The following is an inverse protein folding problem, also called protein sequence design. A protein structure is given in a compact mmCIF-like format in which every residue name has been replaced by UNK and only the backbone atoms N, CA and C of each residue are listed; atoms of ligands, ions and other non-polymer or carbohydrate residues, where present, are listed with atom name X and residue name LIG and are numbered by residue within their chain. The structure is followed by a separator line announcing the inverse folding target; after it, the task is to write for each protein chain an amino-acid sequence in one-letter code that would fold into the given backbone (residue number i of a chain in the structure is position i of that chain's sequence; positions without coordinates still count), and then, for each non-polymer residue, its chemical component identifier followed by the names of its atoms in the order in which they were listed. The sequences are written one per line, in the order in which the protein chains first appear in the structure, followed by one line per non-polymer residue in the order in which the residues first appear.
data_IF_904358692598
#
_entry.id   IF_904358692598
#
_cell.length_a   1.000
_cell.length_b   1.000
_cell.length_c   1.000
_cell.angle_alpha   90.00
_cell.angle_beta   90.00
_cell.angle_gamma   90.00
#
_symmetry.space_group_name_H-M   'P 1'
#
loop_
_entity.id
_entity.type
_entity.pdbx_description
1 polymer ?
#
# COMPACT_ATOMS: atom_id res chain seq x y z
N UNK A 1 -9.79 -18.18 12.83
CA UNK A 1 -8.98 -17.53 11.77
C UNK A 1 -8.91 -16.32 11.86
N UNK A 2 -8.26 -15.62 11.97
CA UNK A 2 -8.56 -13.62 11.98
C UNK A 2 -8.47 -13.44 10.42
N UNK A 3 -9.23 -12.91 9.57
CA UNK A 3 -9.60 -11.94 8.66
C UNK A 3 -9.97 -10.41 8.78
N UNK A 4 -9.16 -9.97 8.19
CA UNK A 4 -8.87 -8.32 7.89
C UNK A 4 -9.50 -7.74 6.56
N UNK A 5 -10.72 -7.37 6.25
CA UNK A 5 -11.15 -6.74 5.61
C UNK A 5 -11.05 -5.22 5.06
N UNK A 6 -11.04 -5.07 4.06
CA UNK A 6 -11.28 -3.03 3.50
C UNK A 6 -11.73 -3.25 2.16
N UNK A 7 -11.57 -1.78 1.59
CA UNK A 7 -12.44 -1.57 0.20
C UNK A 7 -11.68 -0.53 -0.34
N UNK A 8 -12.02 0.30 -1.39
CA UNK A 8 -11.69 1.27 -1.88
C UNK A 8 -12.75 2.21 -1.66
N UNK A 9 -12.59 3.41 -1.96
CA UNK A 9 -13.64 4.54 -1.28
C UNK A 9 -15.32 4.09 -2.26
N UNK A 10 -15.08 4.04 -3.35
CA UNK A 10 -16.75 3.64 -3.97
C UNK A 10 -17.14 2.61 -3.57
N UNK A 11 -16.69 1.55 -2.48
CA UNK A 11 -16.85 0.32 -2.46
C UNK A 11 -16.56 -1.12 -3.67
N UNK A 12 -16.36 -0.58 -4.90
CA UNK A 12 -16.57 -1.61 -6.07
C UNK A 12 -15.32 -2.70 -6.17
N UNK A 13 -14.62 -2.50 -5.64
CA UNK A 13 -13.41 -2.81 -4.79
C UNK A 13 -13.08 -3.70 -3.60
N UNK A 14 -13.27 -4.88 -3.25
CA UNK A 14 -13.64 -5.01 -1.46
C UNK A 14 -12.47 -6.17 -1.84
N UNK A 15 -11.96 -6.58 -0.31
CA UNK A 15 -10.66 -7.12 -0.21
C UNK A 15 -10.90 -8.15 1.31
N UNK A 16 -9.97 -9.25 1.13
CA UNK A 16 -9.92 -9.38 2.89
C UNK A 16 -8.20 -10.50 2.85
N UNK A 17 -7.67 -10.12 3.83
CA UNK A 17 -6.49 -10.73 3.91
C UNK A 17 -6.32 -11.66 5.15
N UNK A 18 -6.01 -12.86 4.97
CA UNK A 18 -5.78 -14.06 5.84
C UNK A 18 -5.23 -14.06 6.72
N UNK A 19 -3.82 -13.67 6.48
CA UNK A 19 -2.74 -13.09 7.71
C UNK A 19 -2.24 -11.92 7.91
N UNK A 20 -2.04 -11.85 9.45
CA UNK A 20 -1.09 -10.12 9.82
C UNK A 20 -0.07 -9.91 8.63
N UNK A 21 -0.14 -8.96 8.14
CA UNK A 21 0.66 -8.33 7.74
C UNK A 21 2.27 -8.62 8.41
N UNK A 22 3.48 -8.75 7.85
CA UNK A 22 4.71 -8.88 7.96
C UNK A 22 4.88 -8.00 8.66
N UNK A 23 5.22 -6.65 8.09
CA UNK A 23 5.04 -5.39 9.19
C UNK A 23 4.86 -3.82 8.14
N UNK A 24 4.26 -3.05 8.74
CA UNK A 24 3.94 -1.79 8.44
C UNK A 24 4.88 -0.64 8.97
N UNK A 25 4.58 -0.02 7.77
CA UNK A 25 5.82 1.16 7.80
C UNK A 25 5.44 2.50 6.68
N UNK A 26 5.71 3.84 6.99
CA UNK A 26 5.04 4.70 6.64
C UNK A 26 6.33 5.29 5.42
N UNK A 27 6.48 5.72 3.98
CA UNK A 27 7.60 5.82 3.02
C UNK A 27 7.21 7.02 3.11
N UNK A 28 8.20 8.31 3.25
CA UNK A 28 8.59 9.36 2.80
C UNK A 28 9.30 10.01 1.59
N UNK A 29 9.72 8.88 0.28
CA UNK A 29 10.12 9.27 -0.56
C UNK A 29 9.27 10.20 -1.65
N UNK A 30 10.11 11.28 -2.46
CA UNK A 30 9.01 11.94 -3.33
C UNK A 30 8.46 11.04 -4.10
N UNK A 31 8.26 9.94 -4.80
CA UNK A 31 7.45 9.25 -5.64
C UNK A 31 6.48 8.43 -4.53
N UNK A 32 6.32 8.38 -3.78
CA UNK A 32 5.19 7.61 -2.62
C UNK A 32 4.57 9.25 -2.38
N UNK A 33 4.79 10.33 -2.47
CA UNK A 33 4.12 11.70 -2.19
C UNK A 33 3.58 11.81 -3.13
N UNK A 34 4.42 12.03 -4.41
CA UNK A 34 3.41 12.66 -5.43
C UNK A 34 2.45 11.52 -6.05
N UNK A 35 2.89 10.41 -5.77
CA UNK A 35 1.48 9.36 -6.29
C UNK A 35 0.65 8.95 -5.74
N UNK A 36 1.01 9.68 -4.52
CA UNK A 36 -0.38 10.04 -3.78
C UNK A 36 -1.10 11.10 -3.08
N UNK A 37 -0.23 12.62 -3.36
CA UNK A 37 -1.26 13.75 -3.33
C UNK A 37 -0.71 13.81 -1.53
N UNK A 38 0.03 13.16 -0.87
CA UNK A 38 0.18 12.77 0.64
C UNK A 38 1.75 13.45 1.06
N UNK A 39 1.63 13.45 2.32
CA UNK A 39 2.52 13.97 2.77
C UNK A 39 3.73 12.50 2.65
N UNK A 40 3.40 11.63 3.42
CA UNK A 40 3.79 9.90 3.58
C UNK A 40 2.68 9.08 2.76
N UNK A 41 3.30 7.84 2.90
CA UNK A 41 2.18 6.23 2.12
C UNK A 41 2.80 5.34 3.92
N UNK A 42 1.55 5.19 4.44
CA UNK A 42 1.72 4.33 5.04
C UNK A 42 0.90 3.16 4.36
N UNK A 43 1.92 1.51 4.56
CA UNK A 43 1.26 0.39 3.43
C UNK A 43 2.06 -0.89 4.53
N UNK A 44 1.41 -1.84 4.30
CA UNK A 44 1.81 -3.27 5.22
C UNK A 44 1.92 -4.30 3.80
N UNK A 45 3.11 -4.90 4.46
CA UNK A 45 3.94 -6.10 3.74
C UNK A 45 3.15 -7.12 3.55
N UNK A 46 2.46 -8.13 2.79
CA UNK A 46 1.74 -8.68 3.12
C UNK A 46 2.47 -9.70 1.93
N UNK A 47 1.50 -11.03 2.03
CA UNK A 47 1.86 -12.27 1.10
C UNK A 47 1.03 -12.09 0.09
N UNK A 48 1.34 -12.48 -1.35
CA UNK A 48 0.14 -12.15 -2.25
C UNK A 48 -1.18 -13.16 -1.92
N UNK A 49 -0.40 -14.41 -1.52
CA UNK A 49 -0.99 -15.59 -1.43
C UNK A 49 -2.45 -15.40 -0.71
N UNK A 50 -2.03 -14.20 0.30
CA UNK A 50 -2.97 -14.22 1.82
C UNK A 50 -4.30 -12.69 1.14
N UNK A 51 -3.68 -12.30 -0.05
CA UNK A 51 -4.58 -11.32 -0.39
C UNK A 51 -5.91 -12.45 -1.07
N UNK A 52 -7.18 -11.80 -0.89
CA UNK A 52 -8.63 -12.21 -1.44
C UNK A 52 -8.96 -11.01 -2.13
N UNK A 53 -8.79 -10.66 -3.40
CA UNK A 53 -9.91 -9.82 -3.84
C UNK A 53 -11.11 -9.54 -4.73
N UNK A 54 -12.32 -8.70 -4.75
CA UNK A 54 -13.05 -9.17 -5.38
C UNK A 54 -13.53 -7.82 -5.95
N UNK A 55 -13.83 -7.31 -7.39
CA UNK A 55 -14.00 -5.97 -8.22
C UNK A 55 -12.96 -5.58 -9.33
N UNK A 56 -13.15 -5.23 -10.03
CA UNK A 56 -12.48 -4.56 -11.16
C UNK A 56 -11.44 -3.69 -11.10
N UNK A 57 -9.90 -4.08 -11.18
CA UNK A 57 -8.77 -3.27 -10.83
C UNK A 57 -8.15 -3.08 -11.85
N UNK A 58 -7.09 -2.04 -12.07
CA UNK A 58 -6.71 -2.09 -13.31
C UNK A 58 -4.80 -1.36 -12.54
N UNK A 59 -3.55 -1.70 -13.41
CA UNK A 59 -3.00 -1.33 -13.33
C UNK A 59 -1.58 -0.12 -13.53
N UNK A 60 -1.16 0.36 -13.27
CA UNK A 60 -0.05 0.95 -13.98
C UNK A 60 1.25 1.08 -12.89
N UNK A 61 2.79 1.45 -14.13
CA UNK A 61 3.60 1.66 -14.02
C UNK A 61 4.18 2.79 -12.56
N UNK A 62 4.70 2.89 -11.56
CA UNK A 62 5.39 4.31 -11.56
C UNK A 62 6.47 3.91 -11.27
N UNK A 63 7.35 4.95 -10.57
CA UNK A 63 8.32 5.14 -10.22
C UNK A 63 8.56 4.61 -8.44
N UNK A 64 9.63 4.10 -8.02
CA UNK A 64 9.92 4.10 -6.64
C UNK A 64 11.23 4.48 -5.73
N UNK A 65 11.24 4.96 -4.87
CA UNK A 65 12.48 5.85 -4.39
C UNK A 65 13.63 4.93 -4.68
N UNK A 66 13.61 3.62 -4.67
CA UNK A 66 14.67 2.25 -5.05
C UNK A 66 15.27 2.81 -6.35
N UNK A 67 14.48 3.05 -7.33
CA UNK A 67 14.42 3.30 -8.69
C UNK A 67 14.27 1.91 -9.50
N UNK A 68 13.88 1.03 -9.07
CA UNK A 68 13.26 0.05 -9.72
C UNK A 68 11.93 0.10 -9.97
N UNK A 69 11.58 0.61 -9.66
CA UNK A 69 9.55 1.10 -10.40
C UNK A 69 8.98 0.19 -9.48
N UNK A 70 7.83 0.33 -9.17
CA UNK A 70 6.20 -0.57 -8.71
C UNK A 70 4.85 -0.19 -9.68
N UNK A 71 4.30 -1.74 -9.67
CA UNK A 71 2.91 -1.81 -10.31
C UNK A 71 2.15 -1.90 -9.31
N UNK A 72 1.28 -0.49 -9.56
CA UNK A 72 0.06 -0.03 -8.58
C UNK A 72 -1.24 -0.30 -9.11
N UNK A 73 -1.99 -1.17 -8.07
CA UNK A 73 -3.38 -1.64 -8.81
C UNK A 73 -4.40 -0.70 -8.25
N UNK A 74 -5.12 -0.65 -8.38
CA UNK A 74 -6.12 0.74 -8.11
C UNK A 74 -7.33 0.20 -8.91
N UNK A 75 -8.58 0.64 -8.27
CA UNK A 75 -10.31 0.65 -8.42
C UNK A 75 -10.58 1.53 -9.84
N UNK A 76 -11.41 0.50 -10.95
CA UNK A 76 -11.01 1.27 -12.17
C UNK A 76 -12.55 2.79 -12.04
N UNK A 77 -13.38 2.53 -10.82
CA UNK A 77 -14.13 3.69 -11.11
C UNK A 77 -14.06 4.93 -9.79
N UNK A 78 -13.13 4.44 -8.64
CA UNK A 78 -12.77 5.56 -7.79
C UNK A 78 -11.30 5.66 -8.04
N UNK A 79 -10.21 4.69 -8.63
CA UNK A 79 -9.00 4.93 -8.70
C UNK A 79 -8.05 5.41 -7.47
N UNK A 80 -8.81 4.75 -6.89
CA UNK A 80 -7.96 4.44 -5.06
C UNK A 80 -7.29 3.21 -5.14
N UNK A 81 -5.73 3.72 -5.19
CA UNK A 81 -5.15 2.43 -5.04
C UNK A 81 -4.71 1.53 -3.96
N UNK A 82 -4.98 0.06 -3.96
CA UNK A 82 -5.09 -0.98 -2.57
C UNK A 82 -4.16 -1.15 -2.06
N UNK A 83 -3.31 -1.79 -3.70
CA UNK A 83 -1.99 -2.51 -3.14
C UNK A 83 -0.58 -2.34 -4.53
N UNK A 84 0.35 -2.48 -4.16
CA UNK A 84 0.96 -2.71 -5.55
C UNK A 84 2.68 -3.40 -5.41
N UNK A 85 2.68 -3.82 -6.03
CA UNK A 85 4.49 -4.81 -6.08
C UNK A 85 4.95 -3.91 -6.68
N UNK A 86 6.02 -4.39 -5.79
CA UNK A 86 7.69 -3.47 -5.49
C UNK A 86 8.61 -4.37 -6.61
N UNK A 87 8.90 -3.82 -7.76
CA UNK A 87 9.94 -4.64 -8.95
C UNK A 87 10.71 -5.48 -8.26
N UNK A 88 11.77 -4.69 -7.34
CA UNK A 88 12.82 -5.21 -6.55
C UNK A 88 12.37 -6.38 -5.75
N UNK A 89 11.34 -6.61 -5.16
CA UNK A 89 11.13 -7.80 -4.69
C UNK A 89 9.99 -8.75 -5.05
N UNK A 90 9.47 -8.44 -6.26
CA UNK A 90 8.99 -9.28 -7.19
C UNK A 90 8.93 -10.89 -7.00
N UNK A 91 10.58 -11.55 -6.71
CA UNK A 91 10.42 -12.56 -6.60
C UNK A 91 10.17 -13.47 -5.51
N UNK A 92 9.85 -12.59 -4.73
CA UNK A 92 9.39 -12.63 -3.07
C UNK A 92 8.10 -12.59 -2.77
N UNK A 93 7.32 -12.60 -3.77
CA UNK A 93 5.89 -12.77 -3.65
C UNK A 93 4.97 -11.71 -2.39
N UNK A 94 6.03 -10.64 -2.47
CA UNK A 94 5.45 -9.73 -1.49
C UNK A 94 5.09 -8.70 -2.00
N UNK A 95 3.88 -8.14 -1.44
CA UNK A 95 2.90 -6.86 -1.98
C UNK A 95 2.54 -5.77 -0.80
N UNK A 96 2.73 -4.99 -1.65
CA UNK A 96 2.74 -3.54 -0.27
C UNK A 96 1.07 -2.89 -0.26
N UNK A 97 -0.14 -3.44 0.70
CA UNK A 97 -1.27 -3.19 0.67
C UNK A 97 -1.19 -1.53 1.45
N UNK A 98 -1.86 -1.23 0.55
CA UNK A 98 -2.08 0.40 1.30
C UNK A 98 -3.22 0.05 2.28
N UNK A 99 -2.31 0.66 3.46
CA UNK A 99 -2.89 0.05 5.14
C UNK A 99 -4.16 0.62 5.66
N UNK A 100 -4.36 2.06 5.08
CA UNK A 100 -5.48 2.98 4.91
C UNK A 100 -7.05 2.70 4.40
N UNK A 101 -6.69 2.12 3.43
CA UNK A 101 -7.99 1.18 2.52
C UNK A 101 -8.45 -0.06 3.50
N UNK A 102 -7.98 -0.61 4.83
CA UNK A 102 -8.85 -1.40 5.75
C UNK A 102 -9.72 -0.47 6.65
N UNK A 103 -10.83 -1.51 6.52
CA UNK A 103 -11.84 -0.82 7.37
C UNK A 103 -11.80 -0.71 8.90
N UNK A 104 -10.31 -1.65 9.41
CA UNK A 104 -9.89 -1.40 10.93
C UNK A 104 -8.59 -0.62 10.15
N UNK A 105 -8.97 0.82 10.32
CA UNK A 105 -7.59 1.51 9.44
C UNK A 105 -6.00 1.95 10.45
N UNK A 106 -6.65 1.31 11.42
CA UNK A 106 -6.24 1.77 12.64
C UNK A 106 -5.12 0.55 13.09
N UNK A 107 -5.86 -0.42 12.63
CA UNK A 107 -5.15 -1.67 13.52
C UNK A 107 -3.70 -1.95 13.08
N UNK A 108 -2.94 -1.83 12.02
CA UNK A 108 -1.25 -1.57 12.22
C UNK A 108 -0.88 -0.38 11.92
N UNK A 109 -0.12 0.03 13.10
CA UNK A 109 0.51 1.29 13.10
C UNK A 109 1.58 0.85 12.53
N UNK A 110 1.91 2.41 11.79
CA UNK A 110 3.55 2.02 11.25
C UNK A 110 4.59 2.04 12.06
N UNK A 111 5.89 0.85 11.88
CA UNK A 111 6.95 0.64 13.02
C UNK A 111 8.12 1.26 12.38
N UNK A 112 8.09 1.85 11.50
CA UNK A 112 9.11 1.82 10.81
C UNK A 112 8.73 3.45 9.67
N UNK A 113 9.80 4.71 9.47
CA UNK A 113 9.53 5.62 8.58
C UNK A 113 10.53 5.65 7.74
N UNK A 114 10.18 5.29 6.82
CA UNK A 114 11.71 5.09 5.50
C UNK A 114 11.81 6.33 4.45
N UNK A 115 12.89 6.90 4.04
CA UNK A 115 13.63 7.93 3.09
C UNK A 115 13.19 8.89 3.99
N UNK A 116 13.39 9.42 5.25
CA UNK A 116 13.14 10.44 6.29
C UNK A 116 13.86 11.11 6.02
N UNK A 117 15.22 11.50 4.95
CA UNK A 117 15.45 12.45 4.30
C UNK A 117 14.53 13.13 3.17
N UNK A 118 13.87 12.66 2.88
CA UNK A 118 12.68 13.49 1.85
C UNK A 118 11.58 13.93 2.87
N UNK A 119 11.38 13.79 3.98
CA UNK A 119 9.98 13.66 4.60
C UNK A 119 10.04 15.39 4.74
N UNK A 120 9.01 15.87 4.62
CA UNK A 120 8.26 17.13 4.69
C UNK A 120 8.06 17.78 6.09
N UNK A 121 9.16 19.17 6.18
CA UNK A 121 9.86 19.70 7.67
C UNK A 121 9.16 20.03 8.75
N UNK A 122 7.39 19.85 8.01
CA UNK A 122 6.79 20.47 8.99
C UNK A 122 6.41 18.71 9.84
N UNK A 123 6.95 17.97 9.45
CA UNK A 123 6.23 16.19 9.67
C UNK A 123 7.73 16.47 11.03
N UNK A 124 6.73 15.64 12.11
CA UNK A 124 7.49 15.64 13.49
C UNK A 124 7.64 14.00 14.00
N UNK A 125 9.11 13.80 13.50
CA UNK A 125 9.17 11.97 13.52
C UNK A 125 9.98 11.43 15.01
#
# INVERSE_FOLDING_TARGET
MTVYSGSCACGQVNYSISAKPYFTQACHCKDCKKSTGSSYVIHSMIHEDDLSIDGEVDSTDLPTGSGAGQKAYFCTKCGVYIYCRYKIAESEKRIALRTKTLNDHNRFPPEAHIFVKDKDPWIKI
#
